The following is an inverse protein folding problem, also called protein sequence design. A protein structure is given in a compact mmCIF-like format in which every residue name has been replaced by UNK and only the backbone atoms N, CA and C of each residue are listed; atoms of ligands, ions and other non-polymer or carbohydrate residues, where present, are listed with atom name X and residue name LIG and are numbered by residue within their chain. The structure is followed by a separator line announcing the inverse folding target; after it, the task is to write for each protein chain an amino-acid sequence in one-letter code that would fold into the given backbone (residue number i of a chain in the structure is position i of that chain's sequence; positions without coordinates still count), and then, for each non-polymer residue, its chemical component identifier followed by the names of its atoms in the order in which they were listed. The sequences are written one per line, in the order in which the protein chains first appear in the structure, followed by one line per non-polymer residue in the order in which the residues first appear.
data_IF_100976396998
#
_entry.id   IF_100976396998
#
_cell.length_a   1.000
_cell.length_b   1.000
_cell.length_c   1.000
_cell.angle_alpha   90.00
_cell.angle_beta   90.00
_cell.angle_gamma   90.00
#
_symmetry.space_group_name_H-M   'P 1'
#
loop_
_entity.id
_entity.type
_entity.pdbx_description
1 polymer ?
#
# COMPACT_ATOMS: atom_id res chain seq x y z
N UNK A 1 -7.30 -15.96 -2.63
CA UNK A 1 -7.35 -14.37 -2.06
C UNK A 1 -6.37 -13.36 -2.33
N UNK A 2 -6.92 -11.90 -3.07
CA UNK A 2 -5.97 -10.44 -3.42
C UNK A 2 -5.40 -10.28 -2.94
N UNK A 3 -3.92 -10.30 -2.88
CA UNK A 3 -3.36 -10.00 -2.35
C UNK A 3 -2.66 -8.47 -2.95
N UNK A 4 -3.18 -7.48 -2.48
CA UNK A 4 -2.68 -6.62 -2.65
C UNK A 4 -1.79 -5.61 -1.44
N UNK A 5 -0.85 -5.59 -2.22
CA UNK A 5 -0.19 -4.32 -1.27
C UNK A 5 -0.48 -3.29 -1.79
N UNK A 6 -0.87 -2.26 -0.92
CA UNK A 6 -1.23 -0.86 -1.20
C UNK A 6 -0.53 0.44 -1.10
N UNK A 7 -0.12 0.87 -2.37
CA UNK A 7 -0.10 2.34 -2.00
C UNK A 7 -1.26 3.33 -2.54
N UNK A 8 -1.53 4.37 -1.33
CA UNK A 8 -2.32 5.08 -1.50
C UNK A 8 -1.29 6.40 -2.01
N UNK A 9 -1.63 7.51 -3.16
CA UNK A 9 -1.26 8.31 -3.32
C UNK A 9 -2.69 9.74 -3.13
N UNK A 10 -2.56 10.71 -2.43
CA UNK A 10 -2.99 11.94 -2.14
C UNK A 10 -3.24 12.52 -3.66
N UNK A 11 -3.51 12.98 -4.68
CA UNK A 11 -3.37 13.96 -5.04
C UNK A 11 -4.54 14.84 -5.37
N UNK A 12 -3.36 16.01 -4.59
CA UNK A 12 -3.71 17.22 -4.65
C UNK A 12 -3.61 18.50 -5.89
N UNK A 13 -4.94 18.64 -5.83
CA UNK A 13 -5.26 19.70 -7.51
C UNK A 13 -4.51 20.70 -6.73
N UNK A 14 -3.15 21.29 -6.76
CA UNK A 14 -2.52 22.27 -6.66
C UNK A 14 -1.69 22.81 -8.16
N UNK A 15 -1.33 24.05 -8.03
CA UNK A 15 -0.40 24.18 -9.23
C UNK A 15 0.83 23.87 -10.02
N UNK A 16 1.32 22.74 -10.96
CA UNK A 16 2.78 22.05 -11.69
C UNK A 16 3.49 22.84 -11.35
N UNK A 17 3.93 22.38 -10.09
CA UNK A 17 5.71 22.94 -10.14
C UNK A 17 6.31 22.13 -10.87
N UNK A 18 7.70 22.84 -11.37
CA UNK A 18 8.38 22.66 -12.51
C UNK A 18 9.40 21.15 -12.15
N UNK A 19 9.80 20.77 -12.97
CA UNK A 19 10.60 19.27 -12.53
C UNK A 19 12.10 19.53 -12.13
N UNK A 20 12.04 19.01 -10.94
CA UNK A 20 13.31 19.36 -10.33
C UNK A 20 14.66 18.88 -11.04
N UNK A 21 15.44 19.92 -11.25
CA UNK A 21 16.78 19.55 -12.31
C UNK A 21 17.63 18.14 -11.07
N UNK A 22 18.51 17.56 -11.90
CA UNK A 22 19.55 16.52 -11.27
C UNK A 22 20.41 16.66 -10.29
N UNK A 23 20.73 17.69 -9.47
CA UNK A 23 21.78 18.09 -8.46
C UNK A 23 20.86 18.46 -7.33
N UNK A 24 20.54 17.63 -6.07
CA UNK A 24 19.65 17.98 -5.27
C UNK A 24 19.72 17.48 -3.73
N UNK A 25 20.49 17.60 -3.45
CA UNK A 25 21.36 16.49 -1.64
C UNK A 25 19.91 16.92 -1.01
N UNK A 26 18.66 16.12 -0.79
CA UNK A 26 17.54 15.95 -0.15
C UNK A 26 17.99 15.88 1.69
N UNK A 27 18.82 17.00 1.94
CA UNK A 27 18.57 16.99 3.54
C UNK A 27 17.27 17.68 3.96
N UNK A 28 16.78 16.97 4.83
CA UNK A 28 16.23 17.76 5.85
C UNK A 28 14.09 17.32 5.59
N UNK A 29 13.79 16.43 5.09
CA UNK A 29 12.84 15.73 5.09
C UNK A 29 12.29 14.92 5.86
N UNK A 30 11.64 14.92 6.91
CA UNK A 30 11.31 13.84 8.21
C UNK A 30 11.04 12.54 7.43
N UNK A 31 11.53 11.63 7.71
CA UNK A 31 11.79 10.18 7.39
C UNK A 31 10.38 9.84 8.11
N UNK A 32 9.49 9.27 6.88
CA UNK A 32 8.11 8.21 6.96
C UNK A 32 8.23 7.72 8.65
N UNK A 33 7.57 8.24 9.37
CA UNK A 33 6.87 7.84 10.93
C UNK A 33 6.68 6.61 11.11
N UNK A 34 6.61 5.41 11.41
CA UNK A 34 6.83 4.23 11.40
C UNK A 34 5.79 4.67 12.30
N UNK A 35 4.42 4.00 11.31
CA UNK A 35 2.44 3.59 12.33
C UNK A 35 2.39 2.85 12.79
N UNK A 36 3.02 2.09 13.91
CA UNK A 36 3.03 0.76 14.82
C UNK A 36 1.67 0.89 14.71
N UNK A 37 0.87 -0.09 14.34
CA UNK A 37 -0.71 -0.24 14.53
C UNK A 37 -0.86 -0.92 15.90
N UNK A 38 -1.71 -0.92 16.77
CA UNK A 38 -1.93 -1.96 17.92
C UNK A 38 -2.45 -3.54 16.95
N UNK A 39 -1.98 -4.34 17.29
CA UNK A 39 -1.74 -5.73 16.75
C UNK A 39 -3.56 -6.18 17.16
N UNK A 40 -4.35 -5.94 16.59
CA UNK A 40 -5.60 -6.46 16.49
C UNK A 40 -6.14 -7.92 15.98
N UNK A 41 -6.15 -8.86 16.50
CA UNK A 41 -6.51 -10.31 15.53
C UNK A 41 -8.04 -9.73 15.24
N UNK A 42 -8.05 -10.00 13.99
CA UNK A 42 -8.92 -11.04 13.07
C UNK A 42 -8.62 -11.83 12.44
N UNK A 43 -9.11 -13.30 12.52
CA UNK A 43 -8.97 -14.35 12.03
C UNK A 43 -9.05 -13.80 10.54
N UNK A 44 -8.66 -14.25 8.89
CA UNK A 44 -8.95 -14.31 7.74
C UNK A 44 -9.13 -12.58 7.23
N UNK A 45 -8.86 -12.12 6.58
CA UNK A 45 -8.82 -10.50 5.98
C UNK A 45 -9.54 -10.81 4.43
N UNK A 46 -10.67 -10.94 4.71
CA UNK A 46 -12.10 -11.31 4.09
C UNK A 46 -12.44 -9.70 3.51
N UNK A 47 -12.20 -8.78 4.45
CA UNK A 47 -12.31 -7.17 4.37
C UNK A 47 -11.68 -6.25 3.49
N UNK A 48 -9.94 -7.26 3.73
CA UNK A 48 -8.96 -5.35 2.91
C UNK A 48 -9.65 -4.99 1.56
N UNK A 49 -10.01 -6.20 0.61
CA UNK A 49 -10.42 -4.61 -0.50
C UNK A 49 -11.59 -4.25 -0.71
N UNK A 50 -12.62 -4.79 0.19
CA UNK A 50 -14.02 -4.24 0.30
C UNK A 50 -13.56 -2.89 1.54
N UNK A 51 -12.87 -2.66 2.25
CA UNK A 51 -12.33 -1.74 2.86
C UNK A 51 -12.09 -0.47 2.03
N UNK A 52 -10.95 -1.49 0.98
CA UNK A 52 -10.01 -0.31 -0.05
C UNK A 52 -11.39 0.39 -0.58
N UNK A 53 -12.05 -0.52 -1.26
CA UNK A 53 -13.22 0.72 -1.79
C UNK A 53 -14.15 1.66 -1.34
N UNK A 54 -14.37 1.18 0.00
CA UNK A 54 -14.81 2.02 0.81
C UNK A 54 -14.08 3.31 0.87
N UNK A 55 -12.68 3.20 1.27
CA UNK A 55 -11.96 4.26 1.54
C UNK A 55 -11.64 5.10 0.43
N UNK A 56 -11.72 4.62 -0.97
CA UNK A 56 -11.68 5.17 -2.00
C UNK A 56 -12.97 5.80 -2.84
N UNK A 57 -13.93 5.48 -2.06
CA UNK A 57 -15.61 6.55 -2.19
C UNK A 57 -15.52 7.34 -1.45
N UNK A 58 -14.89 7.21 -0.01
CA UNK A 58 -14.78 8.31 0.92
C UNK A 58 -14.29 9.61 0.85
N UNK A 59 -12.72 8.93 0.28
CA UNK A 59 -12.07 10.31 0.50
C UNK A 59 -11.44 10.13 -1.22
N UNK A 60 -11.39 9.66 -2.19
CA UNK A 60 -11.63 9.85 -3.56
C UNK A 60 -12.12 10.95 -3.69
N UNK A 61 -12.97 11.78 -3.39
CA UNK A 61 -13.60 13.34 -3.83
C UNK A 61 -12.70 14.42 -3.49
N UNK A 62 -12.14 14.00 -2.14
CA UNK A 62 -10.86 14.60 -1.63
C UNK A 62 -9.22 14.90 -2.30
N UNK A 63 -9.24 13.68 -2.85
CA UNK A 63 -7.78 13.65 -3.81
C UNK A 63 -7.65 12.55 -3.99
N UNK A 64 -7.57 11.71 -2.70
CA UNK A 64 -6.90 10.24 -2.51
C UNK A 64 -7.55 9.38 -3.58
N UNK A 65 -6.21 9.00 -4.43
CA UNK A 65 -6.49 7.75 -4.91
C UNK A 65 -5.50 6.23 -4.62
N UNK A 66 -6.33 5.56 -4.34
CA UNK A 66 -5.90 4.33 -3.68
C UNK A 66 -4.98 3.43 -5.41
N UNK A 67 -4.12 2.30 -5.10
CA UNK A 67 -3.29 1.94 -5.86
C UNK A 67 -2.90 0.24 -5.32
N UNK A 68 -3.66 -0.39 -6.20
CA UNK A 68 -3.36 -2.09 -5.93
C UNK A 68 -2.38 -2.57 -6.37
N UNK A 69 -1.35 -3.02 -5.86
CA UNK A 69 -0.27 -3.57 -6.52
C UNK A 69 -0.38 -5.48 -5.99
N UNK A 70 -0.74 -6.33 -6.64
CA UNK A 70 -1.20 -7.80 -6.57
C UNK A 70 0.17 -8.48 -6.61
N UNK A 71 0.53 -9.27 -5.64
CA UNK A 71 1.64 -10.32 -5.59
C UNK A 71 1.48 -11.74 -4.54
N UNK A 72 2.23 -12.48 -5.09
CA UNK A 72 1.93 -13.99 -5.39
C UNK A 72 2.69 -14.55 -3.91
N UNK A 73 3.66 -13.52 -3.03
CA UNK A 73 5.00 -14.08 -2.83
C UNK A 73 4.55 -13.90 -0.95
N UNK A 74 3.25 -13.77 -0.73
CA UNK A 74 2.71 -14.28 0.72
C UNK A 74 1.80 -14.99 0.65
N UNK A 75 1.96 -16.59 1.00
CA UNK A 75 1.44 -17.41 1.05
C UNK A 75 0.73 -18.36 -0.10
N UNK A 76 1.53 -17.59 -1.49
CA UNK A 76 0.72 -18.08 -2.92
C UNK A 76 -0.73 -17.54 -2.86
N UNK A 77 -1.20 -16.98 -2.24
CA UNK A 77 -2.39 -16.56 -2.31
C UNK A 77 -3.12 -15.56 -3.35
N UNK A 78 -1.82 -15.14 -4.38
CA UNK A 78 -2.45 -14.26 -5.65
C UNK A 78 -1.78 -15.18 -6.69
N UNK A 79 -2.32 -17.00 -7.14
CA UNK A 79 -1.80 -17.67 -8.03
C UNK A 79 -2.56 -17.28 -9.34
N UNK A 80 -3.19 -16.76 -9.54
CA UNK A 80 -3.91 -16.35 -11.00
C UNK A 80 -2.65 -15.45 -11.61
N UNK A 81 -3.36 -15.74 -12.73
CA UNK A 81 -2.21 -14.53 -14.07
C UNK A 81 -3.43 -13.14 -14.35
N UNK A 82 -2.81 -12.22 -14.53
CA UNK A 82 -3.00 -10.72 -14.37
C UNK A 82 -4.47 -10.66 -15.04
N UNK A 83 -4.91 -11.65 -16.43
CA UNK A 83 -6.34 -11.71 -16.39
C UNK A 83 -7.25 -11.85 -15.54
N UNK A 84 -6.78 -12.95 -14.64
CA UNK A 84 -7.31 -13.81 -13.88
C UNK A 84 -8.01 -13.23 -12.74
N UNK A 85 -6.96 -11.71 -11.96
CA UNK A 85 -7.41 -11.46 -11.12
C UNK A 85 -8.56 -10.44 -10.86
N UNK A 86 -9.16 -9.85 -12.02
CA UNK A 86 -10.20 -9.57 -11.82
C UNK A 86 -11.42 -10.23 -11.51
N UNK A 87 -12.03 -10.96 -12.39
CA UNK A 87 -12.52 -12.16 -12.19
C UNK A 87 -12.42 -12.78 -10.76
N UNK A 88 -11.31 -13.20 -10.26
CA UNK A 88 -11.75 -13.94 -9.08
C UNK A 88 -11.65 -12.97 -7.79
N UNK A 89 -11.19 -11.56 -7.75
CA UNK A 89 -12.54 -10.77 -7.06
C UNK A 89 -13.44 -10.97 -7.38
N UNK A 90 -13.98 -10.69 -8.79
CA UNK A 90 -15.41 -10.63 -8.67
C UNK A 90 -16.40 -11.63 -8.25
N UNK A 91 -16.07 -13.28 -8.61
CA UNK A 91 -16.84 -14.20 -8.70
C UNK A 91 -16.01 -15.65 -7.75
N UNK A 92 -14.74 -15.11 -6.63
CA UNK A 92 -14.12 -16.38 -5.82
C UNK A 92 -14.27 -15.54 -4.52
N UNK A 93 -13.09 -14.33 -4.57
CA UNK A 93 -13.03 -13.67 -3.00
C UNK A 93 -12.55 -12.21 -3.10
N UNK A 94 -13.40 -11.21 -2.82
CA UNK A 94 -13.95 -11.56 -1.85
C UNK A 94 -15.63 -11.79 -2.52
N UNK A 95 -15.93 -12.33 -3.91
CA UNK A 95 -16.69 -12.56 -4.51
C UNK A 95 -18.41 -12.13 -4.25
N UNK A 96 -19.36 -12.32 -4.62
CA UNK A 96 -20.53 -11.29 -4.64
C UNK A 96 -20.83 -10.30 -5.87
N UNK A 97 -20.15 -10.33 -6.83
CA UNK A 97 -20.06 -9.80 -7.76
C UNK A 97 -18.93 -8.53 -7.50
N UNK A 98 -17.79 -8.41 -6.34
CA UNK A 98 -17.08 -7.34 -5.97
C UNK A 98 -16.36 -6.50 -7.67
N UNK A 99 -16.22 -5.44 -7.28
CA UNK A 99 -15.38 -4.87 -8.32
C UNK A 99 -14.55 -3.83 -7.37
N UNK A 100 -13.51 -3.85 -7.52
CA UNK A 100 -12.73 -2.95 -7.16
C UNK A 100 -12.82 -1.57 -8.14
N UNK A 101 -13.05 -0.29 -6.97
CA UNK A 101 -13.43 1.15 -7.60
C UNK A 101 -11.68 1.98 -7.73
N UNK A 102 -10.80 1.13 -7.72
CA UNK A 102 -9.46 1.81 -7.63
C UNK A 102 -8.66 1.02 -8.73
N UNK A 103 -7.00 1.62 -8.77
CA UNK A 103 -6.47 0.75 -10.07
C UNK A 103 -5.91 -0.36 -9.46
N UNK A 104 -5.94 -0.92 -10.16
CA UNK A 104 -4.92 -2.13 -9.87
C UNK A 104 -3.57 -2.48 -11.08
N UNK A 105 -2.51 -2.61 -10.42
CA UNK A 105 -1.35 -2.21 -11.89
C UNK A 105 -1.53 -4.40 -11.65
N UNK A 106 -0.23 -4.90 -12.91
CA UNK A 106 0.04 -5.70 -12.82
C UNK A 106 0.42 -6.56 -11.63
N UNK A 107 0.41 -7.91 -11.72
CA UNK A 107 1.06 -8.60 -10.64
C UNK A 107 1.99 -8.81 -10.76
N UNK A 108 3.00 -8.58 -9.73
CA UNK A 108 4.55 -8.36 -9.44
C UNK A 108 5.25 -9.03 -8.17
N UNK A 109 6.47 -8.80 -8.19
CA UNK A 109 7.15 -9.01 -6.63
C UNK A 109 7.41 -7.43 -6.25
N UNK A 110 7.16 -7.58 -4.62
CA UNK A 110 7.36 -7.00 -3.92
C UNK A 110 8.59 -6.63 -3.29
N UNK A 111 9.25 -7.93 -3.18
CA UNK A 111 10.21 -7.92 -2.01
C UNK A 111 10.87 -8.70 -3.20
N UNK A 112 12.59 -8.90 -3.28
CA UNK A 112 13.36 -9.82 -3.51
C UNK A 112 14.61 -9.13 -4.52
N UNK A 113 15.12 -10.06 -5.16
CA UNK A 113 15.77 -9.51 -6.44
C UNK A 113 14.83 -8.68 -7.88
N UNK A 114 13.77 -9.23 -8.00
CA UNK A 114 12.69 -9.31 -8.81
C UNK A 114 11.98 -8.06 -8.19
N UNK A 115 12.01 -7.13 -7.34
CA UNK A 115 10.91 -6.28 -6.84
C UNK A 115 10.53 -5.25 -7.54
N UNK A 116 9.49 -4.83 -7.87
CA UNK A 116 8.98 -3.39 -8.36
C UNK A 116 9.61 -2.19 -7.96
N UNK A 117 10.11 -1.37 -8.95
CA UNK A 117 10.80 -0.44 -8.81
C UNK A 117 10.14 0.39 -7.83
N UNK A 118 8.96 0.71 -7.74
CA UNK A 118 7.70 1.84 -6.76
C UNK A 118 8.15 1.12 -5.45
N UNK A 119 7.97 -0.21 -4.88
CA UNK A 119 8.31 -0.82 -3.85
C UNK A 119 10.01 -1.12 -3.45
N UNK A 120 10.80 -0.68 -4.40
CA UNK A 120 12.45 -0.35 -3.57
C UNK A 120 12.25 1.25 -3.22
N UNK A 121 11.44 2.05 -4.11
CA UNK A 121 11.70 3.15 -3.52
C UNK A 121 10.72 3.57 -2.75
N UNK A 122 9.26 3.26 -2.29
CA UNK A 122 8.66 3.02 -0.81
C UNK A 122 9.54 2.47 0.16
N UNK A 123 10.11 1.17 0.34
CA UNK A 123 10.86 0.50 1.05
C UNK A 123 12.38 1.22 1.64
N UNK A 124 12.76 2.12 0.95
CA UNK A 124 14.12 2.76 1.03
C UNK A 124 13.62 4.04 1.39
N UNK A 125 12.26 4.72 1.34
CA UNK A 125 11.81 6.11 2.08
C UNK A 125 11.24 5.94 3.30
N UNK A 126 10.42 4.82 3.88
CA UNK A 126 9.83 4.74 5.09
C UNK A 126 10.50 3.32 5.91
N UNK A 127 10.71 3.83 6.89
CA UNK A 127 10.93 2.35 7.89
C UNK A 127 10.41 1.36 7.95
N UNK A 128 10.78 0.17 8.13
CA UNK A 128 9.79 -1.16 8.54
C UNK A 128 9.10 -0.93 9.87
N UNK A 129 7.32 -1.22 9.20
CA UNK A 129 6.62 -0.89 10.63
C UNK A 129 6.72 -2.13 11.77
N UNK A 130 7.31 -3.35 11.14
CA UNK A 130 7.62 -4.74 12.00
C UNK A 130 9.19 -5.16 11.62
N UNK A 131 9.73 -5.94 13.11
CA UNK A 131 10.83 -6.58 13.01
C UNK A 131 10.47 -8.21 12.63
N UNK A 132 9.68 -8.75 12.93
CA UNK A 132 9.66 -9.60 12.79
C UNK A 132 8.42 -10.40 11.05
N UNK A 133 9.20 -11.58 10.70
CA UNK A 133 8.20 -12.11 9.60
C UNK A 133 7.33 -13.03 10.45
N UNK A 134 6.56 -13.22 9.70
CA UNK A 134 5.18 -14.58 9.80
C UNK A 134 6.01 -15.77 9.54
N UNK A 135 5.26 -16.77 9.10
CA UNK A 135 6.12 -18.36 9.13
C UNK A 135 6.54 -18.31 7.60
N UNK A 136 8.26 -18.44 7.86
CA UNK A 136 9.32 -18.37 6.59
C UNK A 136 8.46 -19.34 5.54
N UNK A 137 7.82 -20.52 6.03
CA UNK A 137 7.40 -21.40 4.61
C UNK A 137 6.48 -20.66 3.92
N UNK A 138 5.88 -20.15 4.44
CA UNK A 138 4.71 -19.17 3.55
C UNK A 138 5.66 -17.25 2.95
N UNK A 139 6.56 -17.29 2.90
CA UNK A 139 7.27 -16.05 2.51
C UNK A 139 8.47 -16.57 0.79
N UNK A 140 8.04 -16.30 0.47
CA UNK A 140 8.84 -16.61 -1.72
C UNK A 140 9.32 -15.63 -2.03
N UNK A 141 10.23 -15.09 -1.37
CA UNK A 141 11.25 -13.97 -1.59
C UNK A 141 12.59 -14.91 -1.13
N UNK A 142 14.17 -13.95 -1.59
CA UNK A 142 15.33 -14.73 -0.74
C UNK A 142 16.24 -13.58 -1.18
N UNK A 143 17.14 -12.90 -0.22
CA UNK A 143 16.78 -12.79 1.08
C UNK A 143 15.98 -12.48 1.49
N UNK A 144 15.16 -12.50 3.05
CA UNK A 144 14.34 -11.54 3.76
C UNK A 144 15.43 -10.38 4.44
N UNK A 145 14.55 -9.52 4.11
CA UNK A 145 15.59 -7.73 4.97
C UNK A 145 14.69 -7.85 5.73
N UNK A 146 15.43 -6.99 6.70
CA UNK A 146 14.51 -5.82 7.41
C UNK A 146 12.89 -5.12 6.82
N UNK A 147 13.30 -4.46 5.53
CA UNK A 147 12.75 -3.46 5.48
C UNK A 147 11.41 -4.20 4.12
N UNK A 148 11.74 -5.68 4.02
CA UNK A 148 10.60 -6.15 3.35
C UNK A 148 9.53 -5.90 4.08
N UNK A 149 8.13 -5.77 2.80
CA UNK A 149 7.25 -6.14 3.08
C UNK A 149 6.76 -7.16 3.73
N UNK A 150 5.85 -6.95 4.84
CA UNK A 150 5.80 -8.49 5.97
C UNK A 150 4.71 -9.33 5.52
N UNK A 151 3.72 -8.86 4.61
CA UNK A 151 2.32 -9.66 3.95
C UNK A 151 1.66 -8.54 3.78
N UNK A 152 0.69 -9.60 3.16
CA UNK A 152 -0.43 -8.64 2.21
C UNK A 152 -1.50 -7.76 2.58
N UNK A 153 -1.85 -6.55 1.95
CA UNK A 153 -2.34 -4.98 2.70
C UNK A 153 -1.32 -4.65 3.33
N UNK A 154 0.15 -4.33 3.77
CA UNK A 154 0.61 -3.05 3.95
C UNK A 154 0.71 -2.16 2.86
N UNK A 155 0.73 -0.73 3.92
CA UNK A 155 0.26 0.27 3.11
C UNK A 155 0.98 1.28 2.98
N UNK A 156 0.88 1.74 2.03
CA UNK A 156 2.11 3.61 1.90
C UNK A 156 0.93 4.37 1.88
N UNK A 157 1.47 5.82 1.86
CA UNK A 157 0.51 6.93 1.87
C UNK A 157 1.77 7.84 1.03
N UNK A 158 1.10 8.28 0.15
CA UNK A 158 2.71 8.92 -1.07
C UNK A 158 1.63 10.26 -0.77
N UNK A 159 2.35 11.47 -0.43
CA UNK A 159 2.19 13.10 -0.94
C UNK A 159 1.87 13.26 -2.47
N UNK A 160 1.16 14.55 -2.53
CA UNK A 160 1.52 15.02 -3.80
C UNK A 160 2.30 15.57 -4.12
N UNK A 161 3.17 15.61 -3.58
CA UNK A 161 4.79 15.67 -4.25
C UNK A 161 5.49 14.42 -5.02
N UNK A 162 4.83 12.93 -4.49
CA UNK A 162 5.60 11.74 -4.85
C UNK A 162 6.28 11.24 -3.46
N UNK A 163 6.23 12.27 -2.31
CA UNK A 163 7.13 11.68 -1.12
C UNK A 163 6.52 10.89 -0.87
N UNK A 164 6.83 9.65 0.10
CA UNK A 164 6.39 8.73 0.52
C UNK A 164 5.96 9.62 2.06
N UNK A 165 5.19 9.18 2.77
CA UNK A 165 4.78 9.99 4.43
C UNK A 165 4.31 9.17 5.10
N UNK A 166 3.94 8.24 5.16
CA UNK A 166 3.57 7.02 6.01
C UNK A 166 3.80 5.90 5.66
N UNK A 167 3.33 4.45 6.46
CA UNK A 167 3.76 3.45 5.95
C UNK A 167 3.34 2.89 7.31
N UNK A 168 2.25 1.91 7.28
CA UNK A 168 0.91 1.16 7.83
C UNK A 168 1.14 -0.63 7.58
N UNK A 169 1.59 -1.09 8.57
CA UNK A 169 1.54 -2.26 8.94
C UNK A 169 0.59 -3.32 8.50
N UNK A 170 0.57 -4.45 8.01
CA UNK A 170 -0.75 -5.27 6.88
C UNK A 170 -1.85 -5.22 8.03
N UNK A 171 -2.25 -5.50 9.24
CA UNK A 171 -3.12 -5.57 9.94
C UNK A 171 -3.45 -4.24 11.01
N UNK A 172 -2.81 -3.21 10.00
CA UNK A 172 -3.35 -2.00 10.88
C UNK A 172 -4.93 -1.97 10.59
N UNK A 173 -5.83 -1.58 11.14
CA UNK A 173 -7.25 -1.37 11.19
C UNK A 173 -7.37 0.23 10.37
N UNK A 174 -8.33 -0.01 8.94
CA UNK A 174 -8.50 0.61 8.34
C UNK A 174 -9.24 2.24 8.60
N UNK A 175 -10.09 1.87 10.20
CA UNK A 175 -10.22 3.38 10.26
C UNK A 175 -9.08 4.21 10.61
N UNK A 176 -8.39 3.81 11.67
CA UNK A 176 -6.66 4.52 11.80
C UNK A 176 -6.26 4.58 10.60
N UNK A 177 -5.99 4.00 9.18
CA UNK A 177 -4.99 4.11 8.24
C UNK A 177 -6.08 5.36 7.85
N UNK A 178 -7.65 5.46 7.60
CA UNK A 178 -8.75 6.45 7.26
C UNK A 178 -8.31 8.09 8.27
N UNK A 179 -8.37 8.01 9.53
CA UNK A 179 -7.62 9.22 10.38
C UNK A 179 -7.16 9.56 10.22
N UNK A 180 -5.43 8.57 9.77
CA UNK A 180 -4.46 9.51 9.77
C UNK A 180 -3.74 9.84 8.01
N UNK A 181 -5.01 9.71 7.24
CA UNK A 181 -4.85 10.17 5.68
C UNK A 181 -5.71 11.42 5.98
N UNK A 182 -6.75 11.33 6.33
CA UNK A 182 -7.84 13.35 6.92
C UNK A 182 -6.71 13.98 7.51
N UNK A 183 -5.87 13.63 8.67
CA UNK A 183 -5.01 14.37 9.23
C UNK A 183 -4.15 14.58 8.45
N UNK A 184 -3.53 14.07 7.83
CA UNK A 184 -2.24 14.63 6.31
C UNK A 184 -3.09 15.35 5.62
N UNK A 185 -4.38 15.23 4.67
CA UNK A 185 -4.93 15.93 3.98
C UNK A 185 -5.67 17.46 4.79
N UNK A 186 -5.50 17.94 5.69
CA UNK A 186 -6.23 18.91 6.79
C UNK A 186 -5.05 19.62 6.48
N UNK A 187 -3.76 18.66 6.97
CA UNK A 187 -2.72 20.01 7.33
C UNK A 187 -2.12 20.25 6.05
N UNK A 188 -2.52 19.31 4.60
CA UNK A 188 -2.01 20.09 3.35
C UNK A 188 -2.95 21.20 3.02
N UNK A 189 -3.70 21.32 3.38
CA UNK A 189 -5.02 22.24 2.92
C UNK A 189 -4.66 23.39 3.61
N UNK A 190 -4.46 23.41 5.02
CA UNK A 190 -3.99 24.38 5.75
C UNK A 190 -2.82 25.53 5.14
N UNK A 191 -2.00 25.00 4.34
CA UNK A 191 -1.26 25.78 3.96
C UNK A 191 -1.21 26.33 2.49
#
# INVERSE_FOLDING_TARGET
GAAAALSAAAAGTGPRQKPYGPTGRLTGYPSCPPVRGRPWGVPGDLGGTLQLNALQNELGPYGLVVLGFPSNQFGKQEPGQNSEILPALKYVRPGGGFVPNFQLFQKGDVNGAKEQKVYSFLKNSCPPVAEEFGNPKNLFWEPLRNHDIKWNFEKFLVGPDGVPVMRWYHRANIATVKNDIVAYMRRQRGH
#
